data_IF_475114262732
#
_entry.id   IF_475114262732
#
_cell.length_a   1.000
_cell.length_b   1.000
_cell.length_c   1.000
_cell.angle_alpha   90.00
_cell.angle_beta   90.00
_cell.angle_gamma   90.00
#
_symmetry.space_group_name_H-M   'P 1'
#
loop_
_entity.id
_entity.type
_entity.pdbx_description
1 polymer ?
#
# COMPACT_ATOMS: atom_id res chain seq x y z
N UNK A 1 -5.27 -44.16 21.60
CA UNK A 1 -4.55 -43.30 20.82
C UNK A 1 -5.11 -41.94 21.64
N UNK A 2 -4.25 -40.59 22.15
CA UNK A 2 -4.95 -39.84 22.19
C UNK A 2 -4.92 -38.85 21.06
N UNK A 3 -6.15 -38.67 20.47
CA UNK A 3 -6.05 -37.82 19.30
C UNK A 3 -6.66 -36.21 20.12
N UNK A 4 -5.50 -35.26 19.42
CA UNK A 4 -5.67 -33.93 18.74
C UNK A 4 -6.58 -33.56 18.22
N UNK A 5 -7.89 -33.07 18.90
CA UNK A 5 -9.15 -32.88 18.18
C UNK A 5 -8.86 -31.07 17.76
N UNK A 6 -7.90 -30.24 17.96
CA UNK A 6 -7.61 -28.51 18.05
C UNK A 6 -6.09 -28.83 17.73
N UNK A 7 -5.80 -28.93 16.25
CA UNK A 7 -4.11 -28.37 16.38
C UNK A 7 -3.88 -27.07 15.89
N UNK A 8 -3.90 -26.72 17.22
CA UNK A 8 -3.40 -25.05 16.42
C UNK A 8 -1.80 -24.35 16.72
N UNK A 9 -1.00 -24.49 16.11
CA UNK A 9 0.69 -23.71 15.47
C UNK A 9 0.47 -22.70 15.08
N UNK A 10 1.51 -21.79 14.93
CA UNK A 10 2.65 -21.16 14.14
C UNK A 10 3.65 -21.21 14.28
N UNK A 11 4.31 -21.49 13.16
CA UNK A 11 5.65 -21.72 12.58
C UNK A 11 5.98 -22.38 11.97
N UNK A 12 7.22 -23.41 11.67
CA UNK A 12 7.66 -24.30 11.09
C UNK A 12 7.39 -25.40 11.41
N UNK A 13 6.83 -26.47 10.42
CA UNK A 13 6.81 -28.02 11.26
C UNK A 13 7.09 -28.52 10.00
N UNK A 14 8.29 -28.97 9.90
CA UNK A 14 9.27 -29.94 9.15
C UNK A 14 9.12 -28.99 7.65
N UNK A 15 8.39 -29.80 6.44
CA UNK A 15 7.92 -29.50 5.27
C UNK A 15 7.48 -28.23 5.08
N UNK A 16 6.16 -27.96 6.14
CA UNK A 16 5.21 -27.35 6.47
C UNK A 16 5.25 -25.94 7.18
N UNK A 17 4.78 -25.12 7.02
CA UNK A 17 4.93 -23.33 7.69
C UNK A 17 3.66 -23.19 7.98
N UNK A 18 3.03 -22.45 8.96
CA UNK A 18 1.77 -22.27 9.37
C UNK A 18 1.78 -20.94 9.89
N UNK A 19 1.22 -20.02 9.72
CA UNK A 19 0.94 -18.68 9.89
C UNK A 19 -0.49 -18.00 9.13
N UNK A 20 -0.69 -17.11 10.55
CA UNK A 20 -2.35 -16.40 10.76
C UNK A 20 -2.06 -15.06 9.54
N UNK A 21 -2.61 -14.98 9.00
CA UNK A 21 -2.88 -13.49 7.92
C UNK A 21 -3.83 -12.99 8.96
N UNK A 22 -3.39 -11.15 8.71
CA UNK A 22 -4.28 -10.22 9.10
C UNK A 22 -5.48 -10.21 8.73
N UNK A 23 -6.80 -10.32 9.05
CA UNK A 23 -8.05 -10.50 8.27
C UNK A 23 -8.65 -11.32 7.94
N UNK A 24 -7.86 -12.53 8.26
CA UNK A 24 -8.55 -14.20 8.23
C UNK A 24 -8.49 -15.03 9.58
N UNK A 25 -9.31 -15.10 10.19
CA UNK A 25 -9.24 -16.28 11.20
C UNK A 25 -8.71 -17.48 10.65
N UNK A 26 -8.79 -17.90 9.72
CA UNK A 26 -7.74 -19.13 9.47
C UNK A 26 -6.39 -19.20 9.15
N UNK A 27 -5.94 -19.98 10.25
CA UNK A 27 -4.31 -20.79 9.72
C UNK A 27 -4.10 -21.24 8.39
N UNK A 28 -2.59 -20.62 7.58
CA UNK A 28 -2.55 -20.50 6.66
C UNK A 28 -1.34 -21.59 6.50
N UNK A 29 -1.22 -22.76 6.04
CA UNK A 29 -0.50 -23.70 5.71
C UNK A 29 0.34 -24.11 4.95
N UNK A 30 1.50 -23.81 4.18
CA UNK A 30 2.15 -23.97 3.23
C UNK A 30 3.44 -24.82 3.12
N UNK A 31 3.11 -26.11 1.93
CA UNK A 31 4.70 -26.87 2.10
C UNK A 31 5.59 -25.95 1.63
N UNK A 32 6.72 -25.44 2.32
CA UNK A 32 8.51 -25.40 1.51
C UNK A 32 8.88 -26.03 0.57
N UNK A 33 8.61 -24.87 -0.45
CA UNK A 33 9.38 -25.49 -1.40
C UNK A 33 9.46 -24.21 -2.99
N UNK A 34 9.60 -24.47 -4.01
CA UNK A 34 9.57 -23.06 -5.08
C UNK A 34 11.96 -23.34 -5.56
N UNK A 35 11.93 -22.97 -6.73
CA UNK A 35 13.01 -22.36 -6.84
C UNK A 35 14.33 -21.55 -6.03
N UNK A 36 15.17 -21.64 -5.88
CA UNK A 36 16.06 -21.18 -5.23
C UNK A 36 16.13 -19.43 -5.54
N UNK A 37 16.24 -18.85 -4.56
CA UNK A 37 16.48 -17.03 -5.31
C UNK A 37 17.63 -17.29 -6.17
N UNK A 38 18.98 -18.06 -6.14
CA UNK A 38 19.92 -18.19 -7.21
C UNK A 38 19.62 -18.67 -8.47
N UNK A 39 18.61 -19.85 -8.49
CA UNK A 39 17.99 -20.40 -9.35
C UNK A 39 17.16 -19.67 -10.61
N UNK A 40 16.25 -18.29 -9.50
CA UNK A 40 15.50 -17.34 -10.52
C UNK A 40 16.45 -16.68 -10.77
N UNK A 41 17.57 -16.08 -10.48
CA UNK A 41 18.06 -15.22 -11.08
C UNK A 41 19.21 -15.75 -12.69
N UNK A 42 19.34 -16.86 -12.23
CA UNK A 42 20.16 -17.14 -13.14
C UNK A 42 19.88 -18.28 -14.71
N UNK A 43 19.29 -19.31 -13.77
CA UNK A 43 18.34 -19.88 -14.69
C UNK A 43 17.63 -19.54 -16.21
N UNK A 44 17.83 -20.11 -17.50
CA UNK A 44 17.53 -19.61 -18.75
C UNK A 44 15.94 -20.27 -18.43
N UNK A 45 15.16 -20.88 -17.45
CA UNK A 45 14.18 -21.06 -17.85
C UNK A 45 13.14 -19.89 -16.62
N UNK A 46 13.60 -19.50 -16.08
CA UNK A 46 13.47 -18.02 -15.30
C UNK A 46 13.01 -16.61 -16.48
N UNK A 47 13.61 -16.64 -17.34
CA UNK A 47 14.38 -15.09 -18.56
C UNK A 47 13.40 -14.89 -18.24
N UNK A 48 11.72 -15.24 -18.71
CA UNK A 48 10.30 -14.27 -19.16
C UNK A 48 10.12 -14.25 -17.22
N UNK A 49 10.09 -14.44 -16.58
CA UNK A 49 9.67 -14.46 -14.97
C UNK A 49 10.49 -13.20 -14.59
N UNK A 50 12.02 -13.11 -15.01
CA UNK A 50 12.53 -11.76 -14.49
C UNK A 50 12.41 -10.61 -15.25
N UNK A 51 11.57 -10.73 -16.42
CA UNK A 51 10.93 -9.46 -16.94
C UNK A 51 9.71 -9.15 -16.00
N UNK A 52 8.26 -9.98 -15.95
CA UNK A 52 7.43 -9.88 -15.25
C UNK A 52 7.91 -9.29 -13.77
N UNK A 53 8.95 -10.16 -13.21
CA UNK A 53 9.09 -9.04 -11.79
C UNK A 53 9.80 -7.63 -11.40
N UNK A 54 10.53 -7.49 -12.40
CA UNK A 54 10.85 -6.07 -13.29
C UNK A 54 9.66 -4.81 -13.05
N UNK A 55 8.69 -5.15 -14.35
CA UNK A 55 7.35 -4.87 -14.42
C UNK A 55 6.76 -4.82 -13.36
N UNK A 56 5.87 -5.91 -12.61
CA UNK A 56 5.62 -5.72 -11.37
C UNK A 56 6.57 -4.92 -10.24
N UNK A 57 7.48 -4.94 -10.23
CA UNK A 57 8.50 -3.54 -9.15
C UNK A 57 7.88 -2.44 -9.34
N UNK A 58 8.24 -2.08 -10.82
CA UNK A 58 7.46 -0.98 -11.53
C UNK A 58 6.19 -0.72 -10.95
N UNK A 59 5.23 -1.52 -11.14
CA UNK A 59 3.80 -1.46 -10.93
C UNK A 59 3.60 -1.28 -9.18
N UNK A 60 4.67 -1.77 -8.74
CA UNK A 60 4.61 -1.48 -6.79
C UNK A 60 5.30 -0.36 -6.18
N UNK A 61 6.01 0.05 -7.09
CA UNK A 61 6.57 1.48 -6.63
C UNK A 61 5.75 2.70 -7.85
N UNK A 62 5.20 2.96 -8.52
CA UNK A 62 4.23 3.40 -8.61
C UNK A 62 2.74 3.47 -7.96
N UNK A 63 2.41 2.44 -7.71
CA UNK A 63 1.47 2.08 -6.42
C UNK A 63 1.89 2.81 -5.33
N UNK A 64 3.22 2.26 -4.74
CA UNK A 64 3.25 3.40 -3.34
C UNK A 64 3.18 4.93 -3.78
N UNK A 65 3.22 5.28 -4.72
CA UNK A 65 3.06 6.91 -4.86
C UNK A 65 1.52 7.51 -5.44
N UNK A 66 0.83 6.80 -5.72
CA UNK A 66 -0.43 6.48 -5.67
C UNK A 66 -1.17 6.62 -4.60
N UNK A 67 -0.63 5.54 -3.57
CA UNK A 67 -1.06 5.88 -2.23
C UNK A 67 -0.55 6.85 -1.37
N UNK A 68 0.66 7.18 -1.64
CA UNK A 68 1.25 8.69 -1.04
C UNK A 68 0.60 9.55 -1.30
N UNK A 69 0.21 10.03 -2.25
CA UNK A 69 -0.48 11.53 -2.71
C UNK A 69 -2.05 11.47 -2.31
N UNK A 70 -2.33 9.79 -1.52
CA UNK A 70 -3.69 10.39 -0.97
C UNK A 70 -3.50 10.12 0.81
N UNK A 71 -2.20 10.09 1.42
CA UNK A 71 -2.08 9.84 2.56
C UNK A 71 -2.94 10.70 3.31
N UNK A 72 -3.37 11.69 3.50
CA UNK A 72 -4.68 12.12 4.41
C UNK A 72 -5.54 11.20 4.56
N UNK A 73 -5.92 10.71 3.66
CA UNK A 73 -6.83 9.42 3.47
C UNK A 73 -6.72 7.82 3.90
N UNK A 74 -5.37 8.12 4.78
CA UNK A 74 -5.50 6.72 5.33
C UNK A 74 -5.82 6.43 6.74
N UNK A 75 -6.00 7.79 7.35
CA UNK A 75 -6.78 6.91 8.37
C UNK A 75 -8.61 6.80 8.20
N UNK A 76 -8.96 6.73 6.93
CA UNK A 76 -10.30 6.16 6.44
C UNK A 76 -10.12 4.60 5.62
N UNK A 77 -8.90 4.56 4.92
CA UNK A 77 -8.86 3.64 4.26
C UNK A 77 -8.44 2.22 5.00
N UNK A 78 -9.03 1.19 4.22
CA UNK A 78 -8.72 -0.35 4.77
C UNK A 78 -7.38 -0.63 4.87
N UNK A 79 -6.97 -1.70 5.30
CA UNK A 79 -5.19 -2.04 5.22
C UNK A 79 -4.43 -2.44 4.19
N UNK A 80 -5.53 -3.19 3.38
CA UNK A 80 -5.02 -4.21 2.36
C UNK A 80 -5.57 -3.64 0.81
N UNK A 81 -6.04 -2.79 0.58
CA UNK A 81 -6.08 -1.97 -0.73
C UNK A 81 -4.98 -1.99 -1.94
N UNK A 82 -3.90 -2.21 -1.21
CA UNK A 82 -2.53 -1.83 -1.98
C UNK A 82 -2.36 -3.03 -3.06
N UNK A 83 -2.76 -4.05 -2.52
CA UNK A 83 -2.91 -5.16 -3.59
C UNK A 83 -4.08 -4.83 -4.93
N UNK A 84 -4.78 -4.12 -5.11
CA UNK A 84 -5.90 -3.54 -5.94
C UNK A 84 -5.38 -2.54 -6.41
N UNK A 85 -4.31 -1.23 -6.17
CA UNK A 85 -4.16 -0.42 -6.74
C UNK A 85 -2.69 -1.46 -7.62
N UNK A 86 -2.13 -1.92 -7.30
CA UNK A 86 -1.26 -2.58 -8.11
C UNK A 86 -1.99 -3.36 -9.52
N UNK A 87 -3.33 -4.20 -8.78
CA UNK A 87 -3.69 -4.68 -10.22
C UNK A 87 -3.89 -3.78 -11.31
N UNK A 88 -5.13 -2.61 -10.81
CA UNK A 88 -4.92 -1.52 -11.78
C UNK A 88 -4.06 -1.30 -12.32
N UNK A 89 -3.41 -0.79 -12.01
CA UNK A 89 -1.64 -0.34 -12.56
C UNK A 89 -0.79 -1.39 -13.85
N UNK A 90 -1.29 -2.46 -13.20
CA UNK A 90 -0.59 -3.75 -14.15
C UNK A 90 -1.77 -3.22 -15.31
N UNK A 91 -2.87 -3.30 -15.13
CA UNK A 91 -3.69 -3.33 -16.38
C UNK A 91 -3.20 -2.36 -17.40
N UNK A 92 -3.06 -1.07 -17.17
CA UNK A 92 -2.20 0.05 -17.15
C UNK A 92 -0.86 -0.26 -18.26
N UNK A 93 -0.24 -0.55 -17.17
CA UNK A 93 1.27 -1.60 -17.61
C UNK A 93 0.74 -2.64 -19.34
N UNK A 94 -0.12 -3.22 -19.08
CA UNK A 94 -0.21 -3.79 -20.23
C UNK A 94 -0.85 -3.55 -21.66
N UNK A 95 -1.57 -1.82 -21.82
CA UNK A 95 -1.80 -1.22 -22.37
C UNK A 95 -0.68 -1.30 -23.44
N UNK A 96 0.33 -0.75 -22.83
CA UNK A 96 1.77 -0.30 -23.55
C UNK A 96 2.03 -0.77 -24.71
N UNK A 97 1.41 -1.15 -25.68
CA UNK A 97 2.00 -2.05 -27.13
C UNK A 97 3.23 -1.61 -27.65
N UNK A 98 3.83 -0.48 -27.34
CA UNK A 98 5.03 -0.15 -28.05
C UNK A 98 6.46 -0.75 -27.42
N UNK A 99 6.51 -0.79 -25.86
CA UNK A 99 7.87 -0.72 -25.41
C UNK A 99 7.65 -2.89 -25.39
N UNK A 100 9.00 -3.07 -24.86
CA UNK A 100 9.52 -4.60 -24.59
C UNK A 100 8.81 -5.38 -23.87
N UNK A 101 8.54 -6.42 -23.46
CA UNK A 101 8.58 -7.12 -22.02
C UNK A 101 9.75 -6.71 -20.84
N UNK A 102 9.28 -6.92 -19.75
CA UNK A 102 10.16 -6.12 -19.13
C UNK A 102 10.15 -4.58 -18.77
N UNK A 103 9.88 -3.50 -19.97
CA UNK A 103 10.42 -2.22 -19.88
C UNK A 103 9.25 -1.67 -20.30
N UNK A 104 7.74 -2.40 -20.13
CA UNK A 104 6.86 -1.67 -20.63
C UNK A 104 6.29 -0.35 -19.54
N UNK A 105 6.29 0.86 -20.09
CA UNK A 105 5.87 1.97 -19.47
C UNK A 105 4.32 2.28 -18.56
N UNK A 106 4.01 2.90 -17.82
CA UNK A 106 3.21 2.58 -16.94
C UNK A 106 2.41 4.01 -16.84
N UNK A 107 1.80 4.30 -17.82
CA UNK A 107 0.87 5.79 -18.08
C UNK A 107 -0.44 5.83 -17.48
N UNK A 108 -0.29 6.18 -16.43
CA UNK A 108 -1.66 6.43 -16.23
C UNK A 108 -2.71 7.68 -16.61
N UNK A 109 -1.69 8.80 -17.03
CA UNK A 109 -1.81 9.84 -17.71
C UNK A 109 -2.47 9.23 -19.03
N UNK A 110 -2.40 8.28 -19.79
CA UNK A 110 -3.34 7.95 -20.82
C UNK A 110 -4.30 6.99 -20.51
N UNK A 111 -4.72 6.65 -19.36
CA UNK A 111 -5.70 5.55 -19.42
C UNK A 111 -6.19 5.81 -17.61
N UNK A 112 -6.36 7.23 -17.26
CA UNK A 112 -7.31 8.04 -15.92
C UNK A 112 -8.35 6.97 -15.60
N UNK A 113 -9.25 6.80 -16.49
CA UNK A 113 -10.06 5.60 -16.12
C UNK A 113 -10.15 4.44 -15.29
N UNK A 114 -8.57 3.87 -15.62
CA UNK A 114 -8.57 2.72 -14.52
C UNK A 114 -8.52 2.44 -12.84
N UNK A 115 -8.42 3.62 -12.63
CA UNK A 115 -8.41 4.48 -10.95
C UNK A 115 -9.44 5.27 -10.47
N UNK A 116 -10.19 5.46 -11.41
CA UNK A 116 -11.57 6.53 -11.70
C UNK A 116 -12.46 5.64 -10.67
N UNK A 117 -13.00 6.17 -9.56
CA UNK A 117 -14.06 5.34 -8.75
C UNK A 117 -13.67 4.72 -7.59
N UNK A 118 -11.95 3.99 -7.95
CA UNK A 118 -11.56 2.88 -6.84
C UNK A 118 -11.94 2.97 -5.24
N UNK A 119 -12.72 2.47 -4.62
CA UNK A 119 -12.56 2.25 -3.31
C UNK A 119 -11.34 1.87 -2.51
N UNK A 120 -11.30 2.70 -1.68
CA UNK A 120 -10.30 2.25 -0.79
C UNK A 120 -10.84 1.30 0.62
N UNK A 121 -12.08 1.33 0.38
CA UNK A 121 -12.38 0.16 1.76
C UNK A 121 -13.23 -1.02 1.16
N UNK A 122 -13.17 -2.20 1.46
CA UNK A 122 -14.12 -3.51 1.08
C UNK A 122 -15.34 -3.75 1.03
N UNK A 123 -15.94 -3.42 2.36
CA UNK A 123 -17.40 -3.61 3.11
C UNK A 123 -17.94 -2.36 3.09
N UNK A 124 -17.40 -1.34 3.68
CA UNK A 124 -17.95 -0.17 4.10
C UNK A 124 -17.42 1.30 2.91
N UNK A 125 -17.91 0.52 1.74
CA UNK A 125 -17.84 1.91 0.63
C UNK A 125 -17.80 3.24 0.99
N UNK A 126 -17.37 4.43 0.33
CA UNK A 126 -17.81 5.64 0.25
C UNK A 126 -19.13 5.62 -0.73
N UNK A 127 -19.67 5.10 -1.36
CA UNK A 127 -20.71 5.39 -2.10
C UNK A 127 -22.13 4.81 -1.52
N UNK A 128 -21.62 3.10 -0.38
CA UNK A 128 -22.57 2.89 0.59
C UNK A 128 -22.86 3.79 1.70
N UNK A 129 -22.06 4.74 1.82
CA UNK A 129 -22.28 6.08 3.31
C UNK A 129 -23.06 7.44 2.36
N UNK A 130 -22.76 8.01 1.08
CA UNK A 130 -22.84 8.83 0.39
C UNK A 130 -24.06 8.42 -0.69
N UNK A 131 -25.12 8.19 -0.91
CA UNK A 131 -25.50 7.22 -2.02
C UNK A 131 -25.91 8.48 -3.38
N UNK A 132 -26.20 10.15 -2.78
CA UNK A 132 -26.23 10.90 -4.09
C UNK A 132 -24.91 10.91 -4.65
N UNK A 133 -24.25 10.97 -6.23
CA UNK A 133 -23.52 11.18 -6.79
C UNK A 133 -22.55 12.49 -5.87
N UNK A 134 -21.41 12.63 -5.50
CA UNK A 134 -20.68 13.76 -5.98
C UNK A 134 -20.01 14.15 -7.01
N UNK A 135 -20.30 15.46 -7.40
CA UNK A 135 -19.53 15.88 -8.97
C UNK A 135 -18.27 16.55 -8.95
N UNK A 136 -17.26 16.64 -9.50
CA UNK A 136 -16.38 17.07 -9.51
C UNK A 136 -16.06 17.48 -10.94
N UNK A 137 -15.04 18.59 -11.15
CA UNK A 137 -14.53 19.10 -12.39
C UNK A 137 -12.69 19.39 -11.89
N UNK A 138 -12.02 18.72 -12.71
CA UNK A 138 -10.75 18.99 -12.29
C UNK A 138 -10.01 20.00 -13.50
N UNK A 139 -9.26 20.55 -13.00
CA UNK A 139 -8.47 21.26 -14.39
C UNK A 139 -6.64 21.16 -14.26
N UNK A 140 -6.10 20.43 -15.15
CA UNK A 140 -4.94 20.54 -15.20
C UNK A 140 -4.22 21.14 -15.50
N UNK A 141 -4.22 22.60 -15.95
CA UNK A 141 -3.46 23.52 -16.47
C UNK A 141 -3.48 24.20 -14.88
N UNK A 142 -4.52 24.49 -14.03
CA UNK A 142 -4.32 25.01 -12.99
C UNK A 142 -4.10 24.31 -11.61
N UNK A 143 -4.16 23.11 -12.09
CA UNK A 143 -4.01 22.16 -10.80
C UNK A 143 -4.63 21.88 -9.85
N UNK A 144 -5.85 22.32 -10.29
CA UNK A 144 -6.78 23.01 -9.39
C UNK A 144 -8.29 21.74 -9.47
N UNK A 145 -9.49 21.58 -8.57
CA UNK A 145 -10.80 20.99 -8.95
C UNK A 145 -11.57 21.70 -8.02
N UNK A 146 -12.90 20.93 -8.50
CA UNK A 146 -14.26 21.90 -7.53
C UNK A 146 -14.52 20.56 -7.38
N UNK A 147 -15.45 20.56 -6.34
CA UNK A 147 -16.41 19.32 -5.61
C UNK A 147 -17.62 19.74 -5.26
N UNK A 148 -18.74 19.16 -6.03
CA UNK A 148 -19.71 20.16 -5.63
C UNK A 148 -20.63 18.42 -4.65
N UNK A 149 -20.54 18.73 -3.16
CA UNK A 149 -21.53 18.04 -2.05
C UNK A 149 -22.62 18.48 -2.00
N UNK A 150 -23.22 17.32 -2.63
CA UNK A 150 -24.84 17.55 -2.16
C UNK A 150 -25.60 17.82 -0.87
N UNK A 151 -26.67 18.29 -0.89
CA UNK A 151 -27.12 18.05 0.55
C UNK A 151 -27.26 17.01 0.99
N UNK A 152 -26.78 16.45 2.33
CA UNK A 152 -26.34 15.14 3.10
C UNK A 152 -27.79 14.65 4.53
N UNK A 153 -28.43 14.04 3.82
CA UNK A 153 -29.99 13.88 4.88
C UNK A 153 -29.46 12.30 5.61
N UNK A 154 -29.60 12.03 6.47
CA UNK A 154 -29.37 11.15 7.40
C UNK A 154 -30.55 10.45 7.10
N UNK A 155 -30.32 8.58 6.53
CA UNK A 155 -31.20 7.63 6.58
C UNK A 155 -32.15 8.38 4.75
N UNK A 156 -31.46 9.15 4.41
CA UNK A 156 -32.12 9.37 2.53
C UNK A 156 -31.06 8.88 1.64
N UNK A 157 -29.63 9.98 1.88
CA UNK A 157 -29.12 9.55 1.10
C UNK A 157 -27.65 9.81 1.63
N UNK A 158 -27.52 9.91 3.04
CA UNK A 158 -26.78 9.83 3.86
C UNK A 158 -26.76 8.54 5.06
N UNK A 159 -25.47 7.48 5.20
CA UNK A 159 -26.04 6.46 5.35
C UNK A 159 -24.55 6.32 6.26
N UNK A 160 -24.07 6.86 7.36
CA UNK A 160 -22.55 6.99 8.20
C UNK A 160 -22.66 5.52 8.95
N UNK A 161 -21.93 4.66 8.83
CA UNK A 161 -21.27 3.48 9.70
C UNK A 161 -21.41 3.93 11.18
N UNK A 162 -22.05 3.24 12.07
CA UNK A 162 -22.18 3.37 12.86
C UNK A 162 -22.65 4.34 13.90
N UNK A 163 -22.01 5.04 15.46
CA UNK A 163 -23.36 5.85 15.75
C UNK A 163 -22.32 7.06 16.28
N UNK A 164 -21.74 7.51 15.20
CA UNK A 164 -20.71 8.77 15.10
C UNK A 164 -21.39 9.52 15.30
N UNK A 165 -21.03 11.14 15.99
CA UNK A 165 -21.63 12.32 16.46
C UNK A 165 -21.83 13.39 15.56
N UNK A 166 -20.42 13.34 14.74
CA UNK A 166 -19.95 14.32 13.81
C UNK A 166 -19.39 13.50 12.86
N UNK A 167 -19.48 13.91 11.79
CA UNK A 167 -18.81 13.82 10.34
C UNK A 167 -18.48 15.23 9.58
N UNK A 168 -17.32 14.99 8.85
CA UNK A 168 -16.50 16.06 7.96
C UNK A 168 -16.46 15.27 6.62
N UNK A 169 -16.22 15.52 5.25
CA UNK A 169 -15.68 15.27 3.79
C UNK A 169 -14.46 16.25 4.02
N UNK A 170 -13.47 15.08 3.38
CA UNK A 170 -12.37 15.47 3.24
C UNK A 170 -11.80 15.20 1.73
N UNK A 171 -11.07 15.98 0.94
CA UNK A 171 -11.20 15.60 -0.32
C UNK A 171 -9.72 15.96 -0.25
N UNK A 172 -8.52 14.81 -0.90
CA UNK A 172 -7.33 15.63 -1.28
C UNK A 172 -7.20 15.47 -2.57
N UNK A 173 -6.40 16.21 -3.37
CA UNK A 173 -6.02 16.18 -4.58
C UNK A 173 -4.17 16.16 -4.77
N UNK A 174 -3.65 15.22 -5.43
CA UNK A 174 -2.63 14.81 -5.63
C UNK A 174 -1.80 14.73 -7.11
N UNK A 175 -0.94 14.76 -7.34
CA UNK A 175 0.02 14.51 -8.78
C UNK A 175 0.76 13.16 -8.63
N UNK A 176 0.01 12.23 -9.42
CA UNK A 176 0.56 10.90 -9.67
C UNK A 176 1.25 11.07 -11.43
N UNK A 177 2.83 10.63 -11.24
CA UNK A 177 3.42 10.96 -12.62
C UNK A 177 3.44 9.47 -13.09
N UNK A 178 3.48 9.28 -14.59
CA UNK A 178 3.95 8.34 -15.15
C UNK A 178 5.48 7.75 -14.46
N UNK A 179 5.33 5.89 -14.80
CA UNK A 179 6.79 5.43 -14.52
C UNK A 179 7.16 4.98 -15.97
N UNK A 180 8.71 4.85 -16.11
CA UNK A 180 9.20 4.34 -17.44
C UNK A 180 10.24 3.67 -16.77
N UNK A 181 10.48 3.15 -17.52
CA UNK A 181 11.90 1.86 -17.06
C UNK A 181 13.23 2.29 -17.86
N UNK A 182 14.18 2.88 -17.07
CA UNK A 182 15.04 3.57 -16.49
C UNK A 182 16.79 2.39 -16.66
N UNK A 183 16.78 2.40 -18.26
CA UNK A 183 17.70 1.38 -18.88
C UNK A 183 19.29 1.63 -18.44
N UNK A 184 19.52 2.85 -17.68
CA UNK A 184 20.80 2.98 -16.62
C UNK A 184 20.20 2.36 -15.44
N UNK A 185 19.76 2.58 -14.58
CA UNK A 185 19.67 2.22 -13.19
C UNK A 185 18.87 0.49 -13.49
N UNK A 186 18.18 -0.03 -14.43
CA UNK A 186 17.20 -1.63 -13.97
C UNK A 186 16.63 -1.00 -13.84
N UNK A 187 15.91 0.32 -13.21
CA UNK A 187 14.43 0.11 -11.97
C UNK A 187 13.70 1.12 -13.04
N UNK A 188 12.40 1.01 -12.92
CA UNK A 188 11.48 2.20 -13.18
C UNK A 188 11.12 3.25 -12.26
N UNK A 189 11.24 4.67 -12.92
CA UNK A 189 11.03 6.00 -11.76
C UNK A 189 10.62 6.37 -12.72
N UNK A 190 9.75 7.42 -11.84
CA UNK A 190 8.89 8.63 -11.77
C UNK A 190 10.00 9.67 -13.01
N UNK A 191 9.44 10.50 -13.79
CA UNK A 191 10.35 11.61 -14.10
C UNK A 191 11.30 12.49 -13.64
N UNK A 192 12.46 13.04 -13.57
CA UNK A 192 12.96 13.86 -12.91
C UNK A 192 12.41 15.02 -12.20
N UNK A 193 11.37 15.84 -12.99
CA UNK A 193 10.55 16.83 -12.31
C UNK A 193 9.70 16.38 -11.21
N UNK A 194 9.87 15.30 -10.78
CA UNK A 194 8.97 14.68 -10.33
C UNK A 194 9.52 15.18 -8.38
N UNK A 195 10.74 14.93 -8.59
CA UNK A 195 11.82 14.72 -7.29
C UNK A 195 11.75 15.78 -6.15
N UNK A 196 11.48 17.17 -7.16
CA UNK A 196 11.12 18.70 -6.45
C UNK A 196 9.29 18.35 -6.35
N UNK A 197 8.72 17.64 -6.71
CA UNK A 197 7.40 17.80 -6.94
C UNK A 197 6.82 16.70 -5.37
N UNK A 198 6.75 17.52 -4.03
CA UNK A 198 6.52 16.58 -3.39
C UNK A 198 4.85 17.98 -2.51
N UNK A 199 3.62 16.81 -2.74
CA UNK A 199 2.80 17.48 -2.16
C UNK A 199 1.28 17.16 -2.78
N UNK A 200 0.46 16.89 -2.03
CA UNK A 200 -1.15 17.09 -1.97
C UNK A 200 -1.64 18.51 -1.48
N UNK A 201 -2.34 18.76 -2.33
CA UNK A 201 -3.70 19.73 -1.63
C UNK A 201 -5.35 19.06 -0.77
N UNK A 202 -5.14 19.48 0.38
CA UNK A 202 -6.58 19.17 1.11
C UNK A 202 -7.46 19.99 1.39
N UNK A 203 -8.82 19.70 1.34
CA UNK A 203 -9.69 20.92 1.91
C UNK A 203 -10.74 20.22 2.41
N UNK A 204 -11.51 20.46 3.50
CA UNK A 204 -12.06 19.92 4.35
C UNK A 204 -12.94 20.59 4.89
N UNK A 205 -15.07 20.05 4.89
CA UNK A 205 -15.77 20.62 5.24
C UNK A 205 -15.77 21.06 6.30
N UNK A 206 -16.67 21.69 6.82
CA UNK A 206 -16.72 21.78 8.42
C UNK A 206 -17.37 20.27 9.26
N UNK A 207 -17.15 20.02 10.49
CA UNK A 207 -17.81 18.80 10.71
C UNK A 207 -19.32 19.20 10.91
N UNK A 208 -20.66 18.04 10.61
CA UNK A 208 -21.81 18.39 10.35
C UNK A 208 -22.00 16.97 11.35
N UNK A 209 -23.34 17.47 12.09
CA UNK A 209 -24.20 16.61 13.16
C UNK A 209 -23.90 15.76 12.14
N UNK A 210 -23.89 14.13 12.40
CA UNK A 210 -24.25 13.02 11.57
C UNK A 210 -25.60 12.67 11.70
N UNK A 211 -26.35 13.26 12.70
CA UNK A 211 -27.93 12.87 13.23
C UNK A 211 -28.42 14.37 11.95
N UNK A 212 -28.23 15.54 12.28
CA UNK A 212 -28.85 16.85 11.05
C UNK A 212 -28.67 16.37 9.68
N UNK A 213 -26.95 15.97 9.34
CA UNK A 213 -26.63 15.87 8.03
C UNK A 213 -25.89 17.11 7.52
N UNK A 214 -25.70 17.96 6.32
CA UNK A 214 -25.08 19.09 5.78
C UNK A 214 -26.16 19.43 4.79
N UNK A 215 -25.77 20.88 4.81
CA UNK A 215 -26.17 21.78 3.41
C UNK A 215 -25.37 21.16 2.38
N UNK A 216 -25.74 21.64 0.92
CA UNK A 216 -25.51 21.65 0.06
C UNK A 216 -24.18 22.53 -0.39
N UNK A 217 -23.24 21.87 -1.00
CA UNK A 217 -22.00 23.51 -0.45
C UNK A 217 -20.70 22.84 -1.65
N UNK A 218 -19.95 23.57 -1.86
CA UNK A 218 -18.71 23.13 -2.63
C UNK A 218 -17.33 23.16 -2.23
N UNK A 219 -16.43 22.75 -2.46
CA UNK A 219 -14.98 22.99 -2.23
C UNK A 219 -14.42 23.19 -3.05
N UNK A 220 -13.15 24.21 -3.30
CA UNK A 220 -12.31 24.49 -4.18
C UNK A 220 -11.31 23.98 -3.50
N UNK A 221 -9.96 23.22 -4.37
CA UNK A 221 -9.04 22.98 -3.96
C UNK A 221 -7.94 22.98 -5.17
N UNK A 222 -6.85 23.53 -4.42
CA UNK A 222 -5.84 23.73 -5.88
C UNK A 222 -4.37 23.46 -5.09
N UNK A 223 -3.68 22.49 -6.19
CA UNK A 223 -2.04 22.73 -5.60
C UNK A 223 -1.44 23.92 -5.17
N UNK A 224 -0.55 24.01 -4.37
CA UNK A 224 0.28 25.40 -3.71
C UNK A 224 1.60 25.17 -4.82
N UNK A 225 1.97 23.63 -5.52
CA UNK A 225 3.34 23.62 -6.29
C UNK A 225 3.47 24.53 -7.92
N UNK A 226 3.98 24.46 -8.71
CA UNK A 226 4.26 24.43 -10.19
C UNK A 226 3.35 23.17 -10.83
N UNK A 227 2.27 23.59 -11.48
CA UNK A 227 1.89 22.48 -12.39
C UNK A 227 3.36 21.85 -13.08
N UNK A 228 3.61 20.33 -13.53
CA UNK A 228 4.02 19.74 -13.90
C UNK A 228 4.52 20.45 -15.01
N UNK A 229 5.74 20.10 -15.67
CA UNK A 229 6.35 20.73 -16.56
C UNK A 229 6.18 20.09 -18.31
N UNK A 230 5.69 18.64 -17.94
CA UNK A 230 5.17 18.06 -19.01
C UNK A 230 3.76 17.20 -19.22
N UNK A 231 3.16 16.69 -20.10
CA UNK A 231 2.06 15.37 -19.82
C UNK A 231 1.62 14.66 -19.59
N UNK A 232 3.27 13.74 -19.21
CA UNK A 232 2.89 12.58 -17.92
C UNK A 232 2.74 12.48 -16.74
N UNK A 233 1.51 12.86 -16.21
CA UNK A 233 1.41 13.32 -15.07
C UNK A 233 -0.66 12.96 -14.69
N UNK A 234 -1.17 12.54 -13.88
CA UNK A 234 -2.22 12.74 -13.62
C UNK A 234 -2.33 13.20 -12.35
N UNK A 235 -3.93 14.00 -12.44
CA UNK A 235 -4.46 14.62 -11.05
C UNK A 235 -5.19 13.55 -10.77
N UNK A 236 -4.99 12.97 -9.42
CA UNK A 236 -5.49 12.19 -8.49
C UNK A 236 -6.61 13.13 -7.73
N UNK A 237 -8.23 12.75 -7.85
CA UNK A 237 -9.15 13.52 -7.05
C UNK A 237 -9.84 12.02 -5.51
N UNK A 238 -9.30 12.81 -4.67
CA UNK A 238 -9.99 11.22 -3.60
C UNK A 238 -10.72 12.45 -2.38
N UNK A 239 -11.79 11.40 -2.45
CA UNK A 239 -12.77 12.04 -1.18
C UNK A 239 -13.15 11.24 -0.50
N UNK A 240 -13.39 11.15 1.04
CA UNK A 240 -13.59 10.61 2.29
C UNK A 240 -14.55 10.95 3.00
N UNK A 241 -15.19 9.94 3.82
CA UNK A 241 -16.05 10.61 4.62
C UNK A 241 -15.27 10.42 5.94
N UNK A 242 -15.12 10.96 7.18
CA UNK A 242 -14.30 11.16 8.11
C UNK A 242 -15.53 11.18 9.11
N UNK A 243 -15.34 10.74 10.62
CA UNK A 243 -15.75 10.57 11.32
C UNK A 243 -15.32 11.28 12.99
N UNK A 244 -15.80 12.00 13.75
CA UNK A 244 -15.74 12.94 14.90
C UNK A 244 -16.37 12.42 16.28
N UNK A 245 -15.61 12.68 17.26
CA UNK A 245 -16.34 12.64 18.95
C UNK A 245 -16.25 14.16 18.75
N UNK A 246 -17.43 14.90 19.55
CA UNK A 246 -16.86 16.15 20.79
C UNK A 246 -16.28 15.97 21.96
N UNK A 247 -15.16 16.69 21.85
CA UNK A 247 -14.83 16.75 23.40
C UNK A 247 -15.14 18.50 24.14
N UNK A 248 -15.20 17.67 25.14
CA UNK A 248 -15.58 19.43 26.37
C UNK A 248 -15.18 20.55 25.84
N UNK A 249 -13.85 21.23 24.90
CA UNK A 249 -13.50 21.98 24.68
C UNK A 249 -14.15 22.59 23.41
N UNK A 250 -15.18 21.83 22.97
CA UNK A 250 -16.22 22.24 21.46
C UNK A 250 -15.31 21.90 20.46
N UNK A 251 -14.18 21.31 20.76
CA UNK A 251 -13.69 20.67 19.50
C UNK A 251 -13.77 19.16 18.79
N UNK A 252 -14.14 19.15 17.91
CA UNK A 252 -14.11 17.71 17.34
C UNK A 252 -12.90 17.18 16.98
N UNK A 253 -12.46 15.96 16.92
CA UNK A 253 -11.52 15.04 16.88
C UNK A 253 -11.68 13.76 16.03
N UNK A 254 -11.30 13.78 14.66
CA UNK A 254 -11.28 12.65 14.73
C UNK A 254 -11.03 11.20 15.05
N UNK A 255 -11.74 10.40 14.51
CA UNK A 255 -11.81 8.42 14.97
C UNK A 255 -11.15 8.20 14.02
N UNK A 256 -10.36 7.85 14.49
CA UNK A 256 -8.92 6.70 13.75
C UNK A 256 -9.74 5.45 13.20
N UNK A 257 -9.61 5.25 12.08
CA UNK A 257 -9.77 3.58 11.28
C UNK A 257 -11.07 3.05 10.94
N UNK A 258 -12.07 4.67 10.84
CA UNK A 258 -13.38 4.73 10.91
C UNK A 258 -13.70 5.82 9.94
N UNK A 259 -14.71 5.18 8.86
CA UNK A 259 -14.66 6.29 7.84
C UNK A 259 -14.81 5.28 6.51
N UNK A 260 -14.73 6.05 5.31
CA UNK A 260 -14.67 5.19 4.38
C UNK A 260 -13.89 6.53 3.04
N UNK A 261 -13.46 6.33 2.38
CA UNK A 261 -12.78 6.76 0.92
C UNK A 261 -13.09 6.80 -0.32
N UNK A 262 -12.79 6.74 -1.38
CA UNK A 262 -12.70 6.30 -3.02
C UNK A 262 -11.84 6.95 -3.15
N UNK A 263 -11.01 7.10 -4.52
CA UNK A 263 -10.47 8.08 -5.77
C UNK A 263 -11.71 8.71 -6.32
N UNK A 264 -12.23 9.83 -6.42
CA UNK A 264 -13.92 10.29 -6.84
C UNK A 264 -12.95 10.23 -8.41
N UNK A 265 -12.10 11.19 -8.86
CA UNK A 265 -11.73 11.09 -10.49
C UNK A 265 -10.43 11.45 -10.64
N UNK A 266 -9.95 10.86 -11.80
CA UNK A 266 -8.72 10.91 -11.93
C UNK A 266 -8.70 12.10 -13.73
N UNK A 267 -7.98 13.06 -13.72
CA UNK A 267 -7.54 13.07 -14.96
C UNK A 267 -6.19 13.70 -15.46
N UNK A 268 -5.90 12.87 -16.63
CA UNK A 268 -5.18 12.70 -17.50
C UNK A 268 -4.78 13.63 -18.80
N UNK A 269 -4.01 13.04 -19.29
CA UNK A 269 -3.74 13.47 -21.07
C UNK A 269 -4.68 12.58 -22.51
N UNK A 270 -5.18 11.80 -21.77
CA UNK A 270 -6.22 10.53 -22.37
C UNK A 270 -7.54 10.88 -22.67
N UNK A 271 -8.28 10.28 -23.40
CA UNK A 271 -9.40 10.64 -23.35
C UNK A 271 -10.43 10.64 -22.76
N UNK A 272 -11.56 11.62 -22.31
CA UNK A 272 -12.12 11.20 -21.14
C UNK A 272 -13.33 10.71 -21.37
N UNK A 273 -13.36 10.22 -22.49
CA UNK A 273 -15.08 9.56 -22.72
C UNK A 273 -15.56 8.02 -23.10
N UNK A 274 -14.42 7.19 -22.70
CA UNK A 274 -14.34 5.83 -22.63
C UNK A 274 -14.62 5.24 -21.42
N UNK A 275 -16.04 5.31 -21.33
CA UNK A 275 -16.28 4.63 -19.85
C UNK A 275 -15.96 3.31 -19.92
N UNK A 276 -14.77 2.79 -19.64
CA UNK A 276 -14.08 1.64 -19.06
C UNK A 276 -14.89 1.10 -17.96
N UNK A 277 -15.98 0.28 -17.51
CA UNK A 277 -16.13 -0.18 -16.27
C UNK A 277 -15.10 -0.62 -15.13
N UNK A 278 -14.96 0.30 -14.06
CA UNK A 278 -14.00 0.31 -13.29
C UNK A 278 -13.71 -1.13 -12.61
N UNK A 279 -12.88 -1.89 -12.87
CA UNK A 279 -12.27 -2.96 -12.64
C UNK A 279 -11.68 -3.46 -11.83
N UNK A 280 -11.11 -1.96 -10.96
CA UNK A 280 -10.10 -2.00 -9.60
C UNK A 280 -10.83 -1.89 -8.21
N UNK A 281 -12.26 -1.99 -8.40
CA UNK A 281 -12.96 -2.38 -7.36
C UNK A 281 -12.92 -3.99 -5.96
N UNK A 282 -13.64 -4.14 -5.08
CA UNK A 282 -13.18 -5.19 -4.80
C UNK A 282 -13.91 -6.31 -5.04
N UNK A 283 -14.73 -6.09 -6.00
CA UNK A 283 -16.14 -6.35 -6.53
C UNK A 283 -15.16 -7.66 -7.55
N UNK A 284 -15.06 -7.67 -8.42
CA UNK A 284 -14.51 -8.40 -9.59
C UNK A 284 -12.91 -9.43 -9.46
N UNK A 285 -13.67 -10.44 -8.14
CA UNK A 285 -12.34 -11.52 -7.73
C UNK A 285 -12.69 -12.81 -7.87
N UNK A 286 -13.79 -13.41 -8.59
CA UNK A 286 -13.76 -14.77 -8.83
C UNK A 286 -13.52 -15.26 -10.02
N UNK A 287 -13.23 -14.28 -11.18
CA UNK A 287 -12.26 -15.14 -12.61
C UNK A 287 -11.19 -14.54 -12.58
N UNK A 288 -10.12 -15.12 -13.00
CA UNK A 288 -8.46 -14.76 -13.40
C UNK A 288 -7.50 -14.41 -11.91
N UNK A 289 -7.48 -15.51 -11.24
CA UNK A 289 -6.69 -16.41 -11.16
C UNK A 289 -6.09 -17.34 -12.16
N UNK A 290 -5.51 -17.36 -13.46
CA UNK A 290 -5.00 -17.77 -13.95
C UNK A 290 -4.63 -18.88 -13.41
N UNK A 291 -4.69 -20.22 -12.82
CA UNK A 291 -4.60 -22.06 -12.61
C UNK A 291 -2.73 -21.59 -13.35
N UNK A 292 -2.75 -21.19 -14.31
CA UNK A 292 -1.85 -21.69 -15.74
C UNK A 292 -0.79 -21.07 -14.85
N UNK A 293 -0.01 -21.43 -13.14
CA UNK A 293 1.55 -21.21 -13.14
C UNK A 293 2.24 -22.93 -12.60
N UNK A 294 1.14 -23.93 -12.72
CA UNK A 294 2.03 -25.26 -13.21
C UNK A 294 1.12 -25.77 -14.04
N UNK A 295 1.70 -26.08 -15.32
CA UNK A 295 1.32 -26.55 -16.67
C UNK A 295 2.51 -26.91 -17.10
N UNK A 296 3.03 -28.04 -17.39
CA UNK A 296 4.75 -28.46 -18.09
C UNK A 296 3.94 -27.99 -19.15
N UNK A 297 4.84 -26.87 -19.67
CA UNK A 297 5.00 -27.00 -21.38
C UNK A 297 6.24 -27.43 -21.93
N UNK A 298 5.60 -27.96 -23.32
CA UNK A 298 6.62 -28.89 -24.10
C UNK A 298 7.54 -28.19 -24.38
N UNK A 299 8.98 -28.65 -25.12
CA UNK A 299 10.03 -27.96 -25.08
C UNK A 299 9.80 -27.47 -26.78
N UNK A 300 9.70 -26.24 -26.88
CA UNK A 300 10.14 -25.50 -28.48
C UNK A 300 10.79 -25.25 -28.71
N UNK A 301 11.67 -25.47 -29.58
CA UNK A 301 13.38 -24.97 -29.93
C UNK A 301 13.07 -23.79 -30.35
N UNK A 302 13.90 -22.94 -29.38
CA UNK A 302 14.08 -21.63 -29.98
C UNK A 302 15.74 -21.48 -30.87
N UNK A 303 15.29 -21.24 -31.95
CA UNK A 303 16.89 -21.15 -32.70
C UNK A 303 18.09 -20.22 -32.40
N UNK A 304 18.90 -20.21 -32.17
CA UNK A 304 20.28 -19.18 -31.48
C UNK A 304 20.39 -18.10 -32.07
N UNK A 305 20.60 -17.30 -31.13
CA UNK A 305 21.03 -15.93 -30.38
C UNK A 305 22.25 -16.31 -29.99
N UNK A 306 23.28 -16.76 -31.08
CA UNK A 306 24.61 -15.97 -31.15
C UNK A 306 24.84 -14.58 -31.30
N UNK A 307 25.39 -14.17 -29.86
CA UNK A 307 26.34 -12.94 -29.95
C UNK A 307 25.78 -11.55 -29.02
N UNK A 308 25.86 -12.24 -27.69
CA UNK A 308 26.13 -11.15 -26.90
C UNK A 308 26.06 -11.75 -25.42
N UNK A 309 27.45 -11.01 -25.15
CA UNK A 309 28.13 -11.38 -23.86
C UNK A 309 27.88 -11.11 -22.98
N UNK A 310 27.65 -11.67 -21.98
CA UNK A 310 27.47 -11.51 -20.39
C UNK A 310 27.72 -10.03 -20.44
N UNK A 311 26.98 -9.13 -19.12
CA UNK A 311 27.82 -8.19 -18.55
C UNK A 311 28.57 -8.66 -18.09
N UNK A 312 29.57 -8.21 -16.86
CA UNK A 312 30.82 -8.46 -16.07
C UNK A 312 29.75 -8.31 -14.66
N UNK A 313 30.49 -9.25 -13.65
CA UNK A 313 29.49 -8.95 -12.61
C UNK A 313 30.34 -7.57 -11.69
N UNK A 314 29.46 -7.04 -11.17
CA UNK A 314 29.47 -5.58 -10.19
C UNK A 314 30.32 -6.22 -8.83
N UNK A 315 30.85 -5.66 -8.93
CA UNK A 315 31.93 -5.13 -7.92
C UNK A 315 31.65 -5.26 -6.33
N UNK A 316 31.77 -5.96 -4.86
CA UNK A 316 31.44 -6.40 -4.01
C UNK A 316 31.47 -5.24 -3.41
N UNK A 317 30.43 -4.20 -2.64
CA UNK A 317 30.65 -3.10 -2.25
C UNK A 317 31.37 -3.08 -0.90
N UNK A 318 32.19 -1.95 -0.86
CA UNK A 318 33.25 -1.96 0.14
C UNK A 318 32.01 -1.92 1.61
N UNK A 319 32.16 -2.11 2.91
CA UNK A 319 31.57 -2.20 4.11
C UNK A 319 31.91 -0.35 4.64
N UNK A 320 30.82 0.00 4.34
CA UNK A 320 31.26 1.33 5.23
C UNK A 320 30.77 1.51 6.20
N UNK A 321 31.32 1.85 7.73
CA UNK A 321 30.53 1.98 8.96
C UNK A 321 29.64 3.10 8.84
N UNK A 322 28.65 2.92 9.73
CA UNK A 322 27.79 4.14 9.98
C UNK A 322 28.19 4.76 10.69
N UNK A 323 27.71 6.28 10.59
CA UNK A 323 27.92 7.53 10.92
C UNK A 323 27.24 7.70 12.73
N UNK A 324 28.13 8.03 13.39
CA UNK A 324 27.49 7.90 14.90
C UNK A 324 26.05 8.94 15.13
N UNK A 325 25.56 8.50 15.94
CA UNK A 325 24.05 8.45 16.82
C UNK A 325 24.30 9.74 17.21
N UNK A 326 23.96 11.32 17.21
CA UNK A 326 23.78 12.34 17.92
C UNK A 326 23.21 12.49 19.15
N UNK A 327 22.63 11.16 19.82
CA UNK A 327 21.44 11.16 20.90
C UNK A 327 22.20 10.32 21.73
N UNK A 328 23.69 10.39 22.15
CA UNK A 328 23.81 9.29 23.22
C UNK A 328 24.08 10.65 24.13
N UNK A 329 23.30 11.54 25.29
CA UNK A 329 23.57 12.36 26.20
C UNK A 329 24.83 11.30 27.05
N UNK A 330 25.67 11.68 27.74
CA UNK A 330 26.39 11.33 28.27
C UNK A 330 25.87 11.41 29.54
N UNK A 331 25.88 10.55 30.80
CA UNK A 331 25.34 10.59 32.30
C UNK A 331 27.05 10.25 32.51
N UNK A 332 27.48 11.70 33.13
CA UNK A 332 28.79 11.87 33.82
C UNK A 332 28.89 11.51 35.22
N UNK A 333 28.96 9.99 35.74
CA UNK A 333 29.71 9.63 36.92
C UNK A 333 31.06 10.14 37.39
N UNK A 334 30.76 11.01 38.17
CA UNK A 334 32.33 11.30 39.00
C UNK A 334 33.14 10.62 40.05
N UNK A 335 33.83 9.99 39.40
CA UNK A 335 34.84 8.91 40.13
C UNK A 335 35.82 9.59 40.79
N UNK A 336 35.74 9.33 42.65
CA UNK A 336 37.10 10.01 43.26
C UNK A 336 37.61 8.86 43.64
N UNK A 337 39.05 8.80 43.22
CA UNK A 337 39.87 8.39 44.50
C UNK A 337 40.38 6.74 44.37
N UNK A 338 41.01 6.54 44.27
CA UNK A 338 42.25 5.76 44.49
C UNK A 338 42.32 4.66 46.00
N UNK A 339 42.46 3.35 45.64
CA UNK A 339 44.20 3.30 45.90
C UNK A 339 44.24 1.66 45.60
N UNK A 340 45.58 1.19 44.27
CA UNK A 340 45.95 -0.41 44.63
C UNK A 340 45.74 -0.99 45.79
N UNK A 341 46.13 -2.41 45.89
CA UNK A 341 46.49 -3.29 46.19
C UNK A 341 46.40 -5.02 45.68
N UNK A 342 47.41 -6.07 45.01
CA UNK A 342 46.83 -6.79 43.76
C UNK A 342 46.53 -8.12 45.19
N UNK A 343 46.70 -9.89 44.68
CA UNK A 343 45.71 -9.80 43.87
C UNK A 343 44.91 -11.80 44.44
N UNK A 344 44.49 -12.56 43.25
CA UNK A 344 44.05 -14.10 43.31
C UNK A 344 43.77 -14.52 44.32
N UNK A 345 42.42 -15.17 43.89
CA UNK A 345 42.04 -16.53 44.21
C UNK A 345 40.71 -16.79 43.77
N UNK A 346 40.37 -17.79 42.62
CA UNK A 346 39.51 -19.22 42.69
C UNK A 346 38.41 -19.86 43.26
N UNK A 347 37.59 -19.73 41.75
CA UNK A 347 36.34 -20.75 41.89
C UNK A 347 35.25 -20.81 42.74
N UNK A 348 34.22 -20.83 42.22
CA UNK A 348 33.32 -21.96 41.85
C UNK A 348 31.91 -21.98 41.59
N UNK A 349 31.15 -22.79 40.70
CA UNK A 349 30.04 -22.76 40.20
C UNK A 349 28.49 -22.45 40.88
N UNK A 350 26.92 -22.16 40.43
CA UNK A 350 26.42 -22.44 40.70
C UNK A 350 25.08 -22.45 39.59
N UNK A 351 24.25 -23.52 39.38
CA UNK A 351 23.70 -24.09 38.18
C UNK A 351 22.31 -23.42 39.19
N UNK A 352 20.73 -23.24 38.96
CA UNK A 352 19.84 -22.99 39.32
C UNK A 352 18.65 -23.56 38.52
N UNK A 353 17.91 -24.87 39.14
CA UNK A 353 16.53 -25.61 38.13
C UNK A 353 15.62 -25.11 39.19
N UNK A 354 14.92 -24.69 38.60
CA UNK A 354 13.50 -24.74 39.03
C UNK A 354 11.95 -24.88 37.66
N UNK A 355 11.25 -25.81 37.61
CA UNK A 355 10.11 -27.11 38.42
C UNK A 355 9.32 -26.93 37.89
N UNK A 356 8.81 -28.19 37.64
CA UNK A 356 7.21 -28.40 36.97
C UNK A 356 6.49 -28.46 38.09
N UNK A 357 5.11 -28.10 37.86
CA UNK A 357 4.08 -27.80 38.72
C UNK A 357 2.66 -28.93 38.11
N UNK A 358 2.55 -29.89 38.92
CA UNK A 358 1.11 -30.74 38.58
C UNK A 358 0.01 -29.87 39.34
N UNK A 359 -1.45 -29.64 38.18
CA UNK A 359 -2.20 -29.56 38.99
C UNK A 359 -3.54 -30.77 39.23
N UNK A 360 -3.66 -31.08 40.14
CA UNK A 360 -5.00 -32.27 40.11
C UNK A 360 -6.26 -31.41 39.76
N UNK A 361 -6.89 -32.19 39.23
CA UNK A 361 -8.29 -32.16 39.19
C UNK A 361 -9.21 -32.68 40.45
N UNK A 362 -9.79 -32.67 41.00
CA UNK A 362 -10.82 -33.19 41.93
C UNK A 362 -12.37 -32.40 41.33
N UNK A 363 -12.76 -34.36 41.29
CA UNK A 363 -14.37 -33.83 40.50
C UNK A 363 -15.38 -33.57 41.90
N UNK A 364 -16.71 -33.81 41.49
CA UNK A 364 -17.93 -33.87 41.75
C UNK A 364 -18.18 -33.04 42.80
N UNK A 365 -19.14 -32.56 42.97
CA UNK A 365 -21.04 -32.70 43.30
C UNK A 365 -21.88 -31.68 42.50
#
# INVERSE_FOLDING_TARGET
MAYLTELKFSGSLGDFTAYKMRGTDKTVIRRKGGASKETIRTSRRFATARLWMTEFGGCSTMGKEVRFMMHPMKALADYNFSGFVNKALKQIQKLDGVSVLGRRAIRLSQHPELLQGFSLNKYTTFDSMVRTPVTCTIDRATGSARINIPRLVRDINFFPNGPHPAYSLVVCLGVVPDFEFNSQTGKYAPPQWYDSMQGWAIAETPWYSSLKGSPAQTLDIALQNAIPPDAGYSLQLTVGVQFGVLHDNGTVKQIKRTGAAKILSVAGSGPTDEIIPNIGSFGDTDAFLPETFLADDPQEDIPSASGLAPAPPAAPKAFREPPADPRKVAYTYISTGNRAVEPAATKSERVFEVGVTDVYFSGYQ
#
